data_IF_063727599738
#
_entry.id   IF_063727599738
#
_cell.length_a   1.000
_cell.length_b   1.000
_cell.length_c   1.000
_cell.angle_alpha   90.00
_cell.angle_beta   90.00
_cell.angle_gamma   90.00
#
_symmetry.space_group_name_H-M   'P 1'
#
loop_
_entity.id
_entity.type
_entity.pdbx_description
1 polymer ?
#
# COMPACT_ATOMS: atom_id res chain seq x y z
N UNK A 1 -42.00 -31.38 2.52
CA UNK A 1 -42.18 -30.36 2.63
C UNK A 1 -42.06 -29.48 2.22
N UNK A 2 -42.74 -28.18 1.58
CA UNK A 2 -42.08 -26.62 0.59
C UNK A 2 -41.99 -26.38 1.67
N UNK A 3 -40.80 -25.80 1.83
CA UNK A 3 -40.38 -24.60 2.99
C UNK A 3 -41.28 -23.53 2.65
N UNK A 4 -42.10 -22.66 3.07
CA UNK A 4 -42.50 -21.50 3.17
C UNK A 4 -41.69 -20.48 3.28
N UNK A 5 -41.58 -19.58 1.96
CA UNK A 5 -40.30 -18.49 2.38
C UNK A 5 -41.07 -17.37 2.94
N UNK A 6 -40.62 -16.80 3.94
CA UNK A 6 -41.15 -15.46 5.00
C UNK A 6 -41.50 -14.01 3.99
N UNK A 7 -42.59 -13.28 4.33
CA UNK A 7 -42.73 -12.27 3.15
C UNK A 7 -41.90 -11.28 3.25
N UNK A 8 -40.77 -11.51 3.90
CA UNK A 8 -39.83 -10.17 4.09
C UNK A 8 -38.80 -10.71 3.55
N UNK A 9 -38.47 -12.05 3.78
CA UNK A 9 -37.08 -12.84 3.24
C UNK A 9 -37.74 -12.65 1.66
N UNK A 10 -38.97 -12.52 1.28
CA UNK A 10 -39.81 -12.69 -0.51
C UNK A 10 -39.15 -11.36 -0.90
N UNK A 11 -39.82 -10.02 0.28
CA UNK A 11 -38.97 -8.64 -0.63
C UNK A 11 -38.10 -8.41 -0.28
N UNK A 12 -36.33 -9.00 0.32
CA UNK A 12 -35.67 -8.66 0.38
C UNK A 12 -35.12 -9.21 -0.47
N UNK A 13 -35.13 -10.57 -1.46
CA UNK A 13 -34.66 -11.36 -2.39
C UNK A 13 -35.34 -10.59 -3.68
N UNK A 14 -36.59 -9.85 -3.69
CA UNK A 14 -36.82 -8.93 -4.67
C UNK A 14 -36.36 -7.60 -4.77
N UNK A 15 -35.88 -7.06 -3.52
CA UNK A 15 -35.22 -5.74 -3.43
C UNK A 15 -33.21 -6.20 -3.87
N UNK A 16 -33.17 -7.36 -3.75
CA UNK A 16 -31.61 -7.67 -4.40
C UNK A 16 -31.29 -7.84 -6.04
N UNK A 17 -32.70 -8.63 -6.34
CA UNK A 17 -33.01 -8.89 -7.92
C UNK A 17 -33.34 -7.46 -8.85
N UNK A 18 -34.08 -6.57 -8.42
CA UNK A 18 -34.35 -5.01 -8.41
C UNK A 18 -33.17 -4.26 -8.32
N UNK A 19 -31.90 -4.57 -7.60
CA UNK A 19 -30.36 -3.70 -7.09
C UNK A 19 -29.90 -4.26 -8.59
N UNK A 20 -30.11 -5.70 -9.13
CA UNK A 20 -28.96 -6.18 -9.45
C UNK A 20 -29.59 -5.41 -11.36
N UNK A 21 -30.56 -5.56 -11.13
CA UNK A 21 -31.40 -4.70 -12.46
C UNK A 21 -31.08 -3.73 -13.00
N UNK A 22 -30.68 -2.72 -11.75
CA UNK A 22 -30.69 -1.18 -12.06
C UNK A 22 -29.19 -0.37 -11.61
N UNK A 23 -28.42 -1.08 -10.99
CA UNK A 23 -27.29 -0.73 -10.96
C UNK A 23 -25.94 -0.75 -11.95
N UNK A 24 -25.69 -0.26 -12.94
CA UNK A 24 -24.71 -0.22 -13.91
C UNK A 24 -23.62 -1.33 -13.32
N UNK A 25 -23.22 -2.20 -13.53
CA UNK A 25 -21.96 -3.09 -12.67
C UNK A 25 -20.78 -2.71 -13.05
N UNK A 26 -20.60 -1.53 -14.47
CA UNK A 26 -19.37 -0.97 -14.65
C UNK A 26 -18.61 0.15 -13.79
N UNK A 27 -19.42 0.85 -13.06
CA UNK A 27 -19.20 2.18 -12.35
C UNK A 27 -18.61 1.39 -11.22
N UNK A 28 -18.54 0.04 -10.33
CA UNK A 28 -17.90 -0.63 -9.48
C UNK A 28 -16.39 -1.17 -10.26
N UNK A 29 -16.21 -0.98 -11.18
CA UNK A 29 -14.76 -1.15 -11.96
C UNK A 29 -13.71 -0.44 -11.13
N UNK A 30 -12.68 -0.99 -10.39
CA UNK A 30 -11.60 -0.01 -9.91
C UNK A 30 -10.66 0.21 -10.98
N UNK A 31 -10.66 1.33 -11.12
CA UNK A 31 -9.91 2.22 -12.24
C UNK A 31 -8.64 2.40 -11.70
N UNK A 32 -7.61 1.79 -11.84
CA UNK A 32 -6.40 1.73 -11.56
C UNK A 32 -5.52 3.22 -11.29
N UNK A 33 -5.63 4.01 -10.41
CA UNK A 33 -4.68 5.34 -10.86
C UNK A 33 -3.16 5.12 -10.86
N UNK A 34 -2.72 6.33 -11.52
CA UNK A 34 -1.36 6.15 -12.01
C UNK A 34 -0.34 5.30 -11.09
N UNK A 35 -0.50 5.13 -9.76
CA UNK A 35 0.33 4.64 -8.92
C UNK A 35 0.28 2.75 -8.99
N UNK A 36 -0.63 2.70 -8.79
CA UNK A 36 -1.85 1.07 -9.36
C UNK A 36 -1.00 0.85 -10.66
N UNK A 37 -0.93 1.49 -12.25
CA UNK A 37 -0.45 1.49 -12.79
C UNK A 37 1.01 1.35 -12.81
N UNK A 38 1.79 2.22 -12.12
CA UNK A 38 3.18 1.96 -11.69
C UNK A 38 3.61 0.67 -11.09
N UNK A 39 3.27 0.58 -10.15
CA UNK A 39 3.28 -0.58 -9.27
C UNK A 39 2.77 -2.08 -9.99
N UNK A 40 1.85 -2.63 -10.88
CA UNK A 40 1.37 -3.36 -11.28
C UNK A 40 1.81 -3.63 -12.56
N UNK A 41 1.55 -2.60 -13.80
CA UNK A 41 2.45 -2.84 -15.11
C UNK A 41 3.46 -2.52 -15.64
N UNK A 42 4.02 -1.29 -14.68
CA UNK A 42 5.87 -1.66 -14.54
C UNK A 42 6.32 -2.13 -13.82
N UNK A 43 5.18 -3.32 -12.99
CA UNK A 43 6.01 -4.48 -12.03
C UNK A 43 7.34 -3.47 -11.13
N UNK A 44 6.86 -2.57 -10.88
CA UNK A 44 7.68 -1.63 -9.40
C UNK A 44 7.30 -2.11 -8.48
N UNK A 45 9.13 -2.30 -7.65
CA UNK A 45 8.93 -3.50 -6.45
C UNK A 45 10.18 -2.81 -5.96
N UNK A 46 10.25 -2.87 -3.90
CA UNK A 46 11.13 -2.63 -3.70
C UNK A 46 12.33 -3.90 -3.67
N UNK A 47 13.57 -3.66 -3.67
CA UNK A 47 14.06 -4.85 -4.14
C UNK A 47 15.80 -4.79 -3.15
N UNK A 48 15.50 -3.50 -2.11
CA UNK A 48 16.14 -3.41 -0.80
C UNK A 48 16.15 -2.21 0.17
N UNK A 49 16.93 -2.68 1.31
CA UNK A 49 16.54 -1.08 2.10
C UNK A 49 18.37 -0.93 2.68
N UNK A 50 18.93 -0.17 2.83
CA UNK A 50 19.73 0.32 3.77
C UNK A 50 19.81 1.33 4.61
N UNK A 51 20.19 1.12 6.07
CA UNK A 51 19.84 1.83 7.15
C UNK A 51 21.17 2.72 7.42
N UNK A 52 21.44 3.63 8.04
CA UNK A 52 22.24 4.47 8.76
C UNK A 52 22.06 5.28 10.05
N UNK A 53 21.30 4.60 11.06
CA UNK A 53 20.65 5.04 12.21
C UNK A 53 21.51 6.15 12.59
N UNK A 54 23.01 6.23 12.61
CA UNK A 54 23.70 7.75 13.18
C UNK A 54 23.24 8.69 12.24
N UNK A 55 22.75 8.87 11.09
CA UNK A 55 22.29 9.45 10.51
C UNK A 55 20.37 9.95 9.86
N UNK A 56 20.14 9.52 10.93
CA UNK A 56 18.76 9.02 10.84
C UNK A 56 18.05 8.96 9.28
N UNK A 57 18.54 7.82 8.57
CA UNK A 57 18.46 8.04 7.27
C UNK A 57 18.21 6.65 6.90
N UNK A 58 17.12 6.42 6.19
CA UNK A 58 16.51 5.14 5.30
C UNK A 58 16.52 5.32 3.83
N UNK A 59 17.47 4.50 3.28
CA UNK A 59 16.93 4.46 1.63
C UNK A 59 16.59 3.11 1.28
N UNK A 60 15.33 2.94 0.48
CA UNK A 60 14.43 1.66 -0.27
C UNK A 60 14.93 2.32 -1.42
N UNK A 61 15.70 0.84 -1.87
CA UNK A 61 15.87 0.64 -3.08
C UNK A 61 14.83 0.24 -3.95
N UNK A 62 14.47 0.76 -5.12
CA UNK A 62 13.48 0.13 -6.20
C UNK A 62 14.40 -0.44 -7.45
N UNK A 63 13.78 -1.71 -8.34
CA UNK A 63 14.52 -2.59 -9.21
C UNK A 63 14.18 -1.52 -10.46
N UNK A 64 13.76 -0.03 -10.35
CA UNK A 64 13.98 0.49 -11.78
C UNK A 64 15.25 1.36 -11.53
N UNK A 65 16.42 1.46 -10.13
CA UNK A 65 17.44 2.05 -9.83
C UNK A 65 16.91 2.99 -8.73
N UNK A 66 15.94 3.42 -8.88
CA UNK A 66 15.64 4.51 -7.95
C UNK A 66 15.77 4.48 -6.28
N UNK A 67 16.48 4.91 -6.21
CA UNK A 67 16.48 5.60 -4.14
C UNK A 67 15.42 6.84 -3.76
N UNK A 68 14.40 5.92 -3.03
CA UNK A 68 14.00 6.89 -1.97
C UNK A 68 14.78 6.99 -0.37
N UNK A 69 14.66 8.34 -0.30
CA UNK A 69 15.10 8.84 0.81
C UNK A 69 14.15 8.87 1.96
N UNK A 70 14.14 8.34 2.81
CA UNK A 70 13.30 8.73 4.36
C UNK A 70 14.24 8.88 5.82
N UNK A 71 13.53 9.40 6.95
CA UNK A 71 14.64 9.07 7.70
C UNK A 71 13.42 8.18 8.67
N UNK A 72 14.16 7.64 9.59
CA UNK A 72 14.46 6.46 10.18
C UNK A 72 12.87 6.98 11.24
N UNK A 73 13.01 8.12 11.99
CA UNK A 73 12.20 8.76 12.62
C UNK A 73 11.13 9.30 12.47
N UNK A 74 10.50 9.07 11.32
CA UNK A 74 9.35 9.13 10.12
C UNK A 74 8.72 7.70 10.75
N UNK A 75 9.22 6.99 10.93
CA UNK A 75 8.30 5.86 11.22
C UNK A 75 8.59 5.40 12.71
N UNK A 76 7.02 5.28 13.67
CA UNK A 76 6.87 5.71 14.78
C UNK A 76 7.34 4.11 15.71
N UNK A 77 7.81 3.05 14.90
CA UNK A 77 8.14 1.59 15.69
C UNK A 77 9.92 1.34 15.64
N UNK A 78 10.29 1.96 14.05
CA UNK A 78 11.63 1.87 13.83
C UNK A 78 12.38 2.85 14.41
N UNK A 79 11.87 4.21 14.65
CA UNK A 79 12.89 5.27 15.34
C UNK A 79 13.44 4.61 16.48
N UNK A 80 13.09 3.90 17.31
CA UNK A 80 13.70 3.62 18.33
C UNK A 80 14.54 2.23 18.27
N UNK A 81 14.29 1.48 17.17
CA UNK A 81 15.10 0.36 16.85
C UNK A 81 16.41 -0.02 16.34
N UNK A 82 16.77 -0.95 17.21
CA UNK A 82 18.71 -1.21 16.80
C UNK A 82 18.92 -1.36 15.12
N UNK A 83 20.06 -1.29 15.03
CA UNK A 83 20.55 -1.58 13.64
C UNK A 83 19.98 -3.16 13.12
N UNK A 84 20.47 -4.19 14.27
CA UNK A 84 20.17 -5.61 13.89
C UNK A 84 18.99 -5.90 13.83
N UNK A 85 18.03 -4.79 14.66
CA UNK A 85 16.37 -5.09 14.61
C UNK A 85 15.89 -4.46 13.26
N UNK A 86 16.41 -3.25 12.50
CA UNK A 86 15.74 -2.75 11.12
C UNK A 86 16.47 -3.67 10.39
N UNK A 87 17.27 -4.59 10.29
CA UNK A 87 17.98 -5.34 9.25
C UNK A 87 17.08 -6.64 9.09
N UNK A 88 16.11 -6.89 10.22
CA UNK A 88 15.51 -8.18 10.16
C UNK A 88 13.96 -7.71 9.80
N UNK A 89 13.76 -6.83 8.33
CA UNK A 89 12.77 -6.92 7.24
C UNK A 89 12.17 -7.92 6.98
N UNK A 90 11.35 -8.22 5.70
CA UNK A 90 11.40 -9.13 4.82
C UNK A 90 10.85 -7.64 3.95
N UNK A 91 10.83 -8.27 2.66
CA UNK A 91 10.09 -7.26 1.56
C UNK A 91 8.46 -8.51 0.90
N UNK A 92 7.60 -8.26 0.88
CA UNK A 92 6.32 -8.79 0.22
C UNK A 92 6.47 -8.13 -1.33
N UNK A 93 5.28 -8.13 -2.02
CA UNK A 93 4.97 -7.93 -2.92
C UNK A 93 4.71 -6.24 -3.10
N UNK A 94 3.63 -5.84 -1.91
CA UNK A 94 3.11 -4.85 -1.94
C UNK A 94 3.62 -3.43 -1.03
N UNK A 95 5.24 -4.30 -0.17
CA UNK A 95 5.82 -3.75 0.80
C UNK A 95 7.09 -4.15 1.33
N UNK A 96 7.35 -3.55 2.68
CA UNK A 96 8.14 -4.08 3.89
C UNK A 96 7.72 -4.17 4.79
N UNK A 97 8.38 -5.15 5.55
CA UNK A 97 7.68 -5.78 6.70
C UNK A 97 8.53 -5.99 8.05
N UNK A 98 8.41 -5.57 9.57
CA UNK A 98 9.53 -5.89 10.10
C UNK A 98 7.77 -6.45 11.25
N UNK A 99 8.10 -7.92 11.47
CA UNK A 99 7.67 -8.95 12.45
C UNK A 99 7.33 -8.30 13.32
N UNK A 100 8.93 -8.15 14.10
CA UNK A 100 9.07 -8.44 15.55
C UNK A 100 8.67 -6.90 15.89
N UNK A 101 9.15 -5.62 14.79
CA UNK A 101 8.64 -4.15 15.47
C UNK A 101 7.08 -3.62 15.31
N UNK A 102 6.58 -4.81 14.68
CA UNK A 102 4.80 -4.61 14.06
C UNK A 102 4.90 -3.44 13.31
N UNK A 103 5.47 -3.14 12.30
CA UNK A 103 5.62 -2.10 11.48
C UNK A 103 5.71 -2.66 9.82
N UNK A 104 4.93 -1.89 8.93
CA UNK A 104 4.83 -2.36 7.92
C UNK A 104 4.21 -0.74 6.94
N UNK A 105 5.05 -1.21 5.90
CA UNK A 105 5.51 -0.07 4.83
C UNK A 105 5.12 -0.38 3.56
N UNK A 106 3.82 0.18 2.80
CA UNK A 106 3.51 0.18 1.69
C UNK A 106 4.28 0.82 0.61
N UNK A 107 4.88 0.08 -0.33
CA UNK A 107 5.33 1.01 -1.53
C UNK A 107 4.10 1.49 -2.32
N UNK A 108 3.37 1.87 -1.95
CA UNK A 108 2.01 2.72 -3.06
C UNK A 108 2.40 3.85 -1.54
N UNK A 109 2.27 3.43 -0.42
CA UNK A 109 2.13 5.06 0.63
C UNK A 109 3.57 5.51 0.59
N UNK A 110 5.06 4.80 0.11
CA UNK A 110 5.81 5.60 -0.25
C UNK A 110 6.01 6.50 -1.42
N UNK A 111 5.60 5.68 -2.52
CA UNK A 111 5.39 6.63 -3.57
C UNK A 111 4.72 7.66 -3.26
N UNK A 112 3.25 7.26 -3.07
CA UNK A 112 2.42 8.83 -2.28
C UNK A 112 2.87 9.72 -1.89
N UNK A 113 3.59 9.82 -0.75
CA UNK A 113 5.20 10.31 0.28
C UNK A 113 5.52 11.14 -0.99
N UNK A 114 6.52 10.46 -1.29
CA UNK A 114 7.66 11.14 -2.63
C UNK A 114 6.80 12.06 -4.26
N UNK A 115 5.37 11.62 -3.77
CA UNK A 115 4.90 13.12 -5.13
C UNK A 115 4.61 14.40 -4.24
N UNK A 116 3.92 13.59 -2.94
CA UNK A 116 3.52 14.97 -2.42
C UNK A 116 4.60 15.85 -1.42
N UNK A 117 5.40 15.16 -1.27
CA UNK A 117 6.72 16.02 -0.54
C UNK A 117 8.12 15.89 -1.81
N UNK A 118 8.08 16.19 -3.01
CA UNK A 118 9.13 16.19 -3.84
C UNK A 118 9.44 17.55 -3.74
N UNK A 119 10.89 17.36 -2.90
CA UNK A 119 11.16 18.61 -2.68
C UNK A 119 11.84 19.26 -3.99
N UNK A 120 10.94 20.57 -4.56
CA UNK A 120 10.79 21.07 -5.68
C UNK A 120 12.39 22.08 -5.26
N UNK A 121 13.90 21.10 -5.48
CA UNK A 121 15.32 21.37 -6.03
C UNK A 121 14.91 22.34 -7.15
N UNK A 122 14.61 23.29 -7.56
CA UNK A 122 14.79 24.52 -8.40
C UNK A 122 16.06 24.94 -7.52
N UNK A 123 17.08 24.14 -8.48
CA UNK A 123 18.57 24.67 -8.01
C UNK A 123 18.60 25.45 -9.48
N UNK A 124 18.76 26.53 -9.10
CA UNK A 124 19.34 27.62 -9.92
C UNK A 124 20.57 27.73 -10.81
#
# INVERSE_FOLDING_TARGET
>A
MKRSISKHTTEYLDQLNSAETKGDIEDYIFKPDSLDILIQNHKLKIVGLNFYPDLDLLLFVLNNKKVMKRKISDFKNLKNAGLKDLEKYFISKDGVHWEKLDEDLSLRGLLQYELTHSDVALSY
#
